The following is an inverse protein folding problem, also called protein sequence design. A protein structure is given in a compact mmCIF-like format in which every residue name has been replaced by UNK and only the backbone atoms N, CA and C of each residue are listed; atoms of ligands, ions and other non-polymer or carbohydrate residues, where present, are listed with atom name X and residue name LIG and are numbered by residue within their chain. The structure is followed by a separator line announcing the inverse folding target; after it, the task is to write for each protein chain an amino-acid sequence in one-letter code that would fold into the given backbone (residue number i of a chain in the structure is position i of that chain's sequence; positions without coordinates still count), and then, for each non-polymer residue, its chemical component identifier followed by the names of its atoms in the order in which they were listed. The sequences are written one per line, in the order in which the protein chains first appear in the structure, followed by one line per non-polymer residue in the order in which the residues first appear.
data_IF_518988101304
#
_entry.id   IF_518988101304
#
_cell.length_a   1.000
_cell.length_b   1.000
_cell.length_c   1.000
_cell.angle_alpha   90.00
_cell.angle_beta   90.00
_cell.angle_gamma   90.00
#
_symmetry.space_group_name_H-M   'P 1'
#
loop_
_entity.id
_entity.type
_entity.pdbx_description
1 polymer ?
#
# COMPACT_ATOMS: atom_id res chain seq x y z
N UNK A 1 10.30 -16.14 6.41
CA UNK A 1 10.67 -14.95 7.30
C UNK A 1 10.19 -15.02 8.12
N UNK A 2 9.06 -14.69 8.62
CA UNK A 2 8.42 -14.46 9.87
C UNK A 2 8.79 -15.89 11.02
N UNK A 3 9.10 -17.09 11.16
CA UNK A 3 9.49 -18.04 11.62
C UNK A 3 10.74 -17.73 11.99
N UNK A 4 11.76 -17.27 11.41
CA UNK A 4 13.23 -17.31 11.13
C UNK A 4 13.71 -16.11 11.90
N UNK A 5 13.19 -15.62 11.27
CA UNK A 5 13.85 -14.08 11.95
C UNK A 5 12.94 -12.92 13.19
N UNK A 6 12.33 -13.81 13.30
CA UNK A 6 11.28 -13.48 14.65
C UNK A 6 11.05 -11.95 14.89
N UNK A 7 10.42 -10.74 13.55
CA UNK A 7 10.61 -9.41 14.43
C UNK A 7 9.69 -9.22 15.41
N UNK A 8 9.78 -8.23 16.25
CA UNK A 8 8.69 -7.78 16.75
C UNK A 8 7.89 -6.55 15.95
N UNK A 9 8.14 -5.92 15.25
CA UNK A 9 7.38 -4.98 14.48
C UNK A 9 7.53 -4.91 12.75
N UNK A 10 6.99 -4.62 11.95
CA UNK A 10 7.01 -4.62 10.49
C UNK A 10 7.25 -3.29 10.00
N UNK A 11 7.71 -3.06 8.88
CA UNK A 11 7.70 -2.26 8.29
C UNK A 11 6.89 -2.45 6.76
N UNK A 12 6.13 -2.23 6.40
CA UNK A 12 5.20 -2.57 4.71
C UNK A 12 4.93 -1.48 4.02
N UNK A 13 6.25 -1.34 2.71
CA UNK A 13 6.19 -0.66 1.94
C UNK A 13 4.94 -0.92 1.02
N UNK A 14 3.70 0.13 0.41
CA UNK A 14 2.90 -0.45 -0.25
C UNK A 14 2.94 0.30 -1.28
N UNK A 15 4.20 0.08 -2.23
CA UNK A 15 4.12 0.75 -3.84
C UNK A 15 3.08 0.25 -4.55
N UNK A 16 2.48 1.38 -5.13
CA UNK A 16 1.30 0.90 -5.83
C UNK A 16 1.67 0.83 -7.45
N UNK A 17 3.24 1.17 -7.68
CA UNK A 17 3.75 0.44 -9.14
C UNK A 17 3.76 -0.52 -9.79
N UNK A 18 3.30 -1.57 -8.87
CA UNK A 18 3.20 -3.01 -9.11
C UNK A 18 1.73 -3.40 -9.82
N UNK A 19 0.81 -2.01 -9.87
CA UNK A 19 -0.62 -2.16 -10.25
C UNK A 19 -0.26 -2.79 -11.72
N UNK A 20 -1.55 -3.15 -12.07
CA UNK A 20 -1.94 -3.03 -13.94
C UNK A 20 -2.37 -1.49 -14.23
N UNK A 21 -1.32 -1.49 -15.26
CA UNK A 21 -1.60 0.06 -16.13
C UNK A 21 -1.06 1.25 -15.39
N UNK A 22 0.02 0.67 -14.35
CA UNK A 22 1.09 1.72 -13.86
C UNK A 22 1.11 2.45 -15.14
N UNK A 23 2.16 3.44 -15.05
CA UNK A 23 2.87 4.38 -16.64
C UNK A 23 4.37 3.84 -16.24
N UNK A 24 4.36 3.42 -15.26
CA UNK A 24 5.99 2.77 -15.21
C UNK A 24 6.64 1.01 -14.80
N UNK A 25 5.35 0.86 -14.15
CA UNK A 25 5.59 -0.45 -13.66
C UNK A 25 4.60 -1.68 -15.17
N UNK A 26 5.23 -2.55 -14.76
CA UNK A 26 5.09 -3.85 -15.69
C UNK A 26 4.14 -5.02 -15.28
N UNK A 27 3.51 -4.56 -14.20
CA UNK A 27 3.04 -5.99 -13.84
C UNK A 27 1.05 -6.06 -13.78
N UNK A 28 0.67 -6.95 -13.79
CA UNK A 28 -0.39 -7.01 -13.90
C UNK A 28 -1.45 -7.14 -12.40
N UNK A 29 -1.24 -6.47 -11.10
CA UNK A 29 -1.51 -7.05 -10.04
C UNK A 29 -2.64 -5.95 -10.24
N UNK A 30 -4.30 -6.43 -9.29
CA UNK A 30 -5.50 -6.02 -9.00
C UNK A 30 -5.12 -5.21 -7.78
N UNK A 31 -6.02 -4.15 -7.25
CA UNK A 31 -6.24 -3.63 -5.88
C UNK A 31 -6.54 -4.68 -5.28
N UNK A 32 -7.32 -5.71 -5.11
CA UNK A 32 -7.55 -7.10 -4.07
C UNK A 32 -6.23 -7.78 -4.01
N UNK A 33 -5.38 -8.12 -5.20
CA UNK A 33 -4.39 -8.63 -5.26
C UNK A 33 -3.08 -8.34 -4.71
N UNK A 34 -3.22 -6.76 -4.66
CA UNK A 34 -2.38 -5.78 -3.75
C UNK A 34 -2.50 -6.32 -2.37
N UNK A 35 -4.50 -5.98 -2.10
CA UNK A 35 -4.74 -5.88 -0.82
C UNK A 35 -4.67 -7.11 0.02
N UNK A 36 -4.36 -8.23 -0.75
CA UNK A 36 -3.75 -9.08 0.28
C UNK A 36 -2.79 -9.37 0.52
N UNK A 37 -1.28 -8.85 0.30
CA UNK A 37 -0.11 -8.53 0.67
C UNK A 37 -0.68 -7.86 2.45
N UNK A 38 -1.59 -6.76 2.42
CA UNK A 38 -1.42 -5.82 3.74
C UNK A 38 -2.46 -7.40 4.72
N UNK A 39 -3.36 -7.80 3.85
CA UNK A 39 -4.18 -8.82 4.71
C UNK A 39 -3.37 -9.85 5.28
N UNK A 40 -2.08 -10.71 4.51
CA UNK A 40 -1.45 -11.32 5.18
C UNK A 40 -0.51 -11.15 5.93
N UNK A 41 0.40 -10.01 5.95
CA UNK A 41 0.57 -9.26 6.78
C UNK A 41 -0.06 -9.13 8.28
N UNK A 42 -1.07 -8.52 8.04
CA UNK A 42 -1.73 -7.81 9.63
C UNK A 42 -2.49 -9.47 10.33
N UNK A 43 -2.28 -10.77 9.85
CA UNK A 43 -2.69 -12.03 10.74
C UNK A 43 -1.77 -12.57 11.34
N UNK A 44 -0.53 -11.89 11.75
CA UNK A 44 1.09 -11.86 12.14
C UNK A 44 0.49 -11.04 13.46
N UNK A 45 -0.26 -10.36 13.89
CA UNK A 45 -1.15 -9.32 14.85
C UNK A 45 0.47 -8.55 15.47
N UNK A 46 1.01 -8.62 14.92
CA UNK A 46 2.70 -7.85 14.89
C UNK A 46 1.98 -6.22 14.81
N UNK A 47 3.26 -5.59 15.69
CA UNK A 47 2.89 -3.78 15.42
C UNK A 47 3.75 -3.24 14.00
N UNK A 48 2.59 -3.11 13.20
CA UNK A 48 3.31 -2.77 11.86
C UNK A 48 2.71 -0.89 10.93
N UNK A 49 3.62 -0.50 10.44
CA UNK A 49 4.20 0.53 10.04
C UNK A 49 3.69 0.35 8.15
N UNK A 50 2.62 0.70 7.67
CA UNK A 50 2.42 1.08 6.26
C UNK A 50 2.75 2.07 5.70
N UNK A 51 3.85 1.98 4.92
CA UNK A 51 3.82 3.29 3.82
C UNK A 51 3.89 3.12 2.59
N UNK A 52 3.89 4.27 2.18
CA UNK A 52 3.49 4.63 0.49
C UNK A 52 4.69 4.04 -0.45
N UNK A 53 4.82 4.87 -1.05
CA UNK A 53 5.83 3.98 -2.26
C UNK A 53 5.93 4.73 -3.61
N UNK A 54 6.33 4.16 -4.43
CA UNK A 54 6.22 4.07 -5.98
C UNK A 54 4.68 4.06 -6.38
N UNK A 55 3.98 4.90 -7.74
CA UNK A 55 2.79 4.57 -8.20
C UNK A 55 2.71 6.14 -9.09
N UNK A 56 2.37 5.62 -10.56
CA UNK A 56 2.48 6.73 -11.62
C UNK A 56 1.18 6.83 -12.11
N UNK A 57 0.27 6.17 -11.80
CA UNK A 57 -0.98 6.23 -12.52
C UNK A 57 -1.87 6.88 -11.15
N UNK A 58 -1.92 7.92 -10.88
CA UNK A 58 -2.64 8.48 -9.83
C UNK A 58 -3.67 8.33 -8.93
N UNK A 59 -4.67 7.88 -9.92
CA UNK A 59 -5.86 7.27 -9.88
C UNK A 59 -6.11 5.96 -9.62
N UNK A 60 -5.47 4.84 -9.56
CA UNK A 60 -4.72 3.23 -9.24
C UNK A 60 -4.29 3.24 -8.35
N UNK A 61 -3.23 4.48 -7.73
CA UNK A 61 -2.85 4.80 -6.56
C UNK A 61 -3.84 5.04 -5.39
N UNK A 62 -4.93 5.98 -5.57
CA UNK A 62 -5.66 6.41 -4.63
C UNK A 62 -6.20 5.44 -4.54
N UNK A 63 -7.06 4.11 -5.19
CA UNK A 63 -7.67 3.27 -5.38
C UNK A 63 -6.89 2.14 -4.36
N UNK A 64 -5.88 2.41 -4.93
CA UNK A 64 -4.75 1.15 -4.12
C UNK A 64 -4.89 1.42 -2.66
N UNK A 65 -4.35 2.98 -2.12
CA UNK A 65 -4.17 3.09 -0.97
C UNK A 65 -5.69 3.04 -0.08
N UNK A 66 -6.57 3.58 -0.43
CA UNK A 66 -7.85 3.46 0.32
C UNK A 66 -8.25 1.71 0.39
N UNK A 67 -7.97 1.58 -0.34
CA UNK A 67 -8.79 -0.22 -0.09
C UNK A 67 -7.43 -0.90 0.93
N UNK A 68 -6.16 -0.46 0.71
CA UNK A 68 -5.45 -1.12 2.04
C UNK A 68 -5.57 -0.60 3.10
N UNK A 69 -6.11 0.65 3.39
CA UNK A 69 -6.49 1.53 4.37
C UNK A 69 -7.97 0.21 5.20
N UNK A 70 -8.54 0.54 4.16
CA UNK A 70 -9.96 -0.74 4.82
C UNK A 70 -9.26 -1.70 5.11
N UNK A 71 -8.58 -2.48 4.38
CA UNK A 71 -8.16 -4.29 5.01
C UNK A 71 -7.21 -3.54 6.60
N UNK A 72 -7.09 -2.48 6.11
CA UNK A 72 -6.31 -2.55 7.62
C UNK A 72 -6.99 -2.26 9.09
N UNK A 73 -8.01 -1.30 8.47
CA UNK A 73 -8.99 -1.22 9.15
C UNK A 73 -10.17 -2.46 9.58
N UNK A 74 -10.36 -3.51 8.94
CA UNK A 74 -10.98 -4.57 8.59
C UNK A 74 -12.25 -3.97 8.34
N UNK A 75 -12.42 -3.22 7.58
CA UNK A 75 -13.33 -2.60 6.95
C UNK A 75 -13.50 -2.77 5.45
N UNK A 76 -15.03 -3.17 5.59
CA UNK A 76 -15.25 -3.76 3.84
C UNK A 76 -16.10 -1.81 3.71
N UNK A 77 -15.76 -2.08 2.37
CA UNK A 77 -16.33 -0.61 1.51
C UNK A 77 -16.49 -1.09 0.54
N UNK A 78 -17.30 -0.34 0.10
CA UNK A 78 -18.31 -0.44 -1.66
C UNK A 78 -17.22 -0.42 -2.46
N UNK A 79 -17.64 -1.06 -4.12
CA UNK A 79 -17.12 -0.83 -5.06
C UNK A 79 -17.12 0.25 -5.87
N UNK A 80 -18.36 0.46 -5.76
CA UNK A 80 -18.89 2.04 -6.16
C UNK A 80 -17.89 3.05 -5.53
N UNK A 81 -17.05 3.93 -6.42
CA UNK A 81 -16.82 5.04 -5.51
C UNK A 81 -17.89 5.81 -4.97
N UNK A 82 -17.60 7.00 -3.66
CA UNK A 82 -18.59 8.06 -3.40
C UNK A 82 -17.94 8.88 -4.51
N UNK A 83 -19.08 10.02 -4.20
CA UNK A 83 -18.77 11.12 -4.89
C UNK A 83 -17.68 12.29 -4.00
N UNK A 84 -16.93 13.09 -4.71
CA UNK A 84 -15.95 13.56 -4.28
C UNK A 84 -14.70 14.36 -5.10
N UNK A 85 -14.25 15.61 -4.27
CA UNK A 85 -13.86 16.41 -5.32
C UNK A 85 -12.91 16.02 -6.83
N UNK A 86 -12.53 15.10 -6.76
CA UNK A 86 -11.42 14.21 -7.73
C UNK A 86 -12.95 12.99 -8.61
N UNK A 87 -14.00 13.00 -8.46
CA UNK A 87 -14.60 11.93 -9.16
C UNK A 87 -14.28 11.79 -10.60
N UNK A 88 -14.56 12.80 -11.27
CA UNK A 88 -13.89 12.73 -12.58
C UNK A 88 -12.68 11.98 -12.96
N UNK A 89 -11.44 11.96 -12.28
CA UNK A 89 -10.33 11.00 -12.49
C UNK A 89 -10.56 9.60 -12.80
N UNK A 90 -11.64 9.32 -11.63
CA UNK A 90 -12.17 7.97 -11.81
C UNK A 90 -12.76 7.42 -13.15
N UNK A 91 -13.34 8.34 -13.89
CA UNK A 91 -14.13 7.97 -15.41
C UNK A 91 -13.19 6.86 -15.99
N UNK A 92 -13.58 5.75 -16.99
CA UNK A 92 -15.76 5.75 -17.15
C UNK A 92 -16.17 5.29 -16.20
N UNK A 93 -15.79 4.20 -15.03
CA UNK A 93 -15.79 3.17 -14.25
C UNK A 93 -16.29 3.52 -13.39
N UNK A 94 -16.32 4.71 -12.75
CA UNK A 94 -16.12 5.08 -11.35
C UNK A 94 -16.01 4.05 -10.12
N UNK A 95 -15.28 3.27 -10.46
CA UNK A 95 -15.31 1.86 -9.57
C UNK A 95 -14.08 2.07 -8.86
N UNK A 96 -14.29 1.40 -7.62
CA UNK A 96 -12.48 1.06 -6.82
C UNK A 96 -12.02 0.11 -7.01
N UNK A 97 -12.26 -1.12 -7.55
CA UNK A 97 -11.11 -2.14 -8.17
C UNK A 97 -11.22 -2.33 -9.55
N UNK A 98 -9.79 -2.53 -9.85
CA UNK A 98 -9.25 -2.30 -11.46
C UNK A 98 -8.97 -4.02 -11.31
N UNK A 99 -9.50 -3.87 -13.16
CA UNK A 99 -9.11 -5.74 -14.15
C UNK A 99 -7.78 -5.73 -13.60
N UNK A 100 -7.51 -6.75 -14.58
CA UNK A 100 -6.26 -7.32 -14.64
C UNK A 100 -6.28 -6.87 -16.56
N UNK A 101 -4.89 -6.84 -16.96
CA UNK A 101 -5.37 -6.88 -18.51
C UNK A 101 -4.81 -7.73 -19.59
N UNK A 102 -5.10 -8.00 -20.04
CA UNK A 102 -4.33 -9.35 -21.11
C UNK A 102 -2.84 -9.28 -21.18
N UNK A 103 -2.16 -8.24 -20.45
CA UNK A 103 -0.80 -8.61 -20.81
C UNK A 103 -0.09 -10.57 -20.00
N UNK A 104 0.70 -10.98 -21.16
CA UNK A 104 0.81 -12.42 -20.79
C UNK A 104 1.99 -12.56 -19.54
N UNK A 105 1.44 -13.17 -18.51
CA UNK A 105 2.42 -13.35 -17.50
C UNK A 105 3.56 -14.23 -17.81
N UNK A 106 4.57 -13.93 -18.11
CA UNK A 106 6.01 -14.41 -18.24
C UNK A 106 6.86 -15.12 -17.12
N UNK A 107 6.11 -15.01 -16.12
CA UNK A 107 6.61 -15.72 -14.43
C UNK A 107 5.77 -17.40 -14.64
N UNK A 108 6.51 -17.59 -14.98
CA UNK A 108 6.38 -19.52 -15.66
C UNK A 108 6.14 -20.46 -13.71
N UNK A 109 5.32 -20.91 -13.61
CA UNK A 109 5.20 -21.46 -12.27
C UNK A 109 6.85 -22.26 -11.67
N UNK A 110 7.03 -22.68 -12.76
CA UNK A 110 8.47 -23.38 -12.46
C UNK A 110 9.79 -22.17 -12.17
N UNK A 111 9.98 -21.29 -13.02
CA UNK A 111 10.15 -20.07 -12.40
C UNK A 111 10.38 -19.82 -11.25
N UNK A 112 9.43 -19.35 -10.57
CA UNK A 112 9.09 -19.26 -9.34
C UNK A 112 9.12 -19.79 -8.53
N UNK A 113 8.68 -21.00 -8.42
CA UNK A 113 9.29 -22.34 -7.44
C UNK A 113 10.54 -22.67 -7.16
N UNK A 114 11.43 -22.38 -8.44
CA UNK A 114 13.38 -22.48 -8.57
C UNK A 114 13.44 -21.21 -7.60
N UNK A 115 12.59 -19.63 -7.42
CA UNK A 115 13.45 -18.86 -6.78
C UNK A 115 13.13 -19.09 -5.60
N UNK A 116 11.61 -19.31 -5.41
CA UNK A 116 10.93 -19.48 -4.03
C UNK A 116 12.19 -20.99 -3.46
N UNK A 117 12.44 -21.43 -3.52
CA UNK A 117 13.76 -22.67 -2.64
C UNK A 117 14.57 -21.79 -2.83
N UNK A 118 15.67 -21.16 -3.69
CA UNK A 118 16.77 -20.20 -3.61
C UNK A 118 16.68 -19.20 -2.23
N UNK A 119 15.43 -18.27 -1.95
CA UNK A 119 15.05 -17.70 -1.08
C UNK A 119 14.99 -18.44 0.30
N UNK A 120 14.49 -19.62 0.45
CA UNK A 120 14.06 -20.37 1.57
C UNK A 120 15.50 -21.02 2.00
N UNK A 121 16.24 -21.63 0.93
CA UNK A 121 17.61 -22.02 1.50
C UNK A 121 18.68 -20.81 2.09
N UNK A 122 18.41 -19.30 1.27
CA UNK A 122 19.38 -18.16 1.94
C UNK A 122 18.51 -18.07 3.41
N UNK A 123 17.15 -18.02 3.38
CA UNK A 123 16.52 -17.71 4.76
C UNK A 123 17.01 -18.07 6.13
N UNK A 124 16.50 -20.01 5.84
CA UNK A 124 17.22 -20.63 6.70
C UNK A 124 18.71 -20.38 6.83
N UNK A 125 19.29 -19.40 6.24
CA UNK A 125 21.04 -19.01 7.00
C UNK A 125 21.19 -17.97 7.89
N UNK A 126 20.66 -17.20 7.70
CA UNK A 126 20.18 -16.22 8.80
C UNK A 126 20.45 -16.37 10.14
N UNK A 127 21.57 -16.15 10.72
CA UNK A 127 21.70 -15.90 11.87
C UNK A 127 20.64 -14.73 12.21
N UNK A 128 20.04 -14.85 13.72
CA UNK A 128 19.42 -13.16 14.12
C UNK A 128 20.19 -12.13 14.14
N UNK A 129 20.31 -11.52 13.35
CA UNK A 129 20.85 -10.27 13.43
C UNK A 129 19.88 -9.14 13.93
N UNK A 130 20.26 -8.95 15.22
CA UNK A 130 19.41 -7.64 15.79
C UNK A 130 19.77 -6.57 15.43
N UNK A 131 18.92 -5.90 14.43
CA UNK A 131 18.82 -5.03 13.93
C UNK A 131 17.89 -3.84 14.93
N UNK A 132 18.89 -3.37 15.65
CA UNK A 132 17.90 -2.92 16.48
C UNK A 132 17.66 -1.03 16.24
N UNK A 133 16.48 -1.00 15.79
CA UNK A 133 15.59 0.14 15.24
C UNK A 133 15.68 1.41 16.33
N UNK A 134 16.28 2.75 15.72
CA UNK A 134 16.65 2.97 17.15
C UNK A 134 15.05 4.08 17.24
N UNK A 135 14.40 4.08 18.88
CA UNK A 135 12.74 4.10 19.16
C UNK A 135 13.03 5.78 18.52
N UNK A 136 13.89 6.52 18.36
CA UNK A 136 13.50 7.70 18.08
C UNK A 136 12.85 7.83 16.22
N UNK A 137 13.04 6.45 15.57
CA UNK A 137 13.17 6.79 13.97
C UNK A 137 11.47 6.66 14.06
N UNK A 138 11.09 6.09 15.11
CA UNK A 138 9.34 5.37 15.16
C UNK A 138 8.74 7.06 15.36
N UNK A 139 9.59 7.86 15.96
CA UNK A 139 8.83 9.11 16.48
C UNK A 139 8.80 10.52 15.31
N UNK A 140 9.75 10.03 14.24
CA UNK A 140 10.01 11.04 13.08
C UNK A 140 9.77 10.68 11.61
N UNK A 141 8.80 9.36 11.58
CA UNK A 141 8.58 9.07 10.25
C UNK A 141 7.26 9.60 10.14
N UNK A 142 7.23 10.25 9.18
CA UNK A 142 5.79 11.27 8.31
C UNK A 142 5.46 10.87 7.29
N UNK A 143 4.17 10.38 7.17
CA UNK A 143 3.45 9.41 6.95
C UNK A 143 3.36 7.68 7.09
N UNK A 144 2.08 7.35 7.82
CA UNK A 144 2.28 6.13 8.38
C UNK A 144 1.04 6.11 9.01
N UNK A 145 0.55 4.10 9.19
CA UNK A 145 -0.76 3.95 9.72
C UNK A 145 0.07 2.66 10.02
N UNK A 146 0.58 3.26 11.53
CA UNK A 146 0.75 2.26 13.04
C UNK A 146 -0.50 1.60 13.50
N UNK A 147 -0.26 0.10 13.50
CA UNK A 147 -1.27 -0.65 13.66
C UNK A 147 -0.71 -1.58 14.96
N UNK A 148 -1.45 -1.19 16.70
CA UNK A 148 -0.82 -1.97 17.46
C UNK A 148 -2.10 -3.11 17.70
N UNK A 149 -2.95 -3.46 16.75
CA UNK A 149 -3.50 -4.67 16.61
C UNK A 149 -5.21 -3.72 17.41
N UNK A 150 -4.89 -2.47 18.04
CA UNK A 150 -6.21 -1.88 18.11
C UNK A 150 -6.64 -0.48 17.58
N UNK A 151 -5.34 0.12 16.73
CA UNK A 151 -5.74 1.58 16.61
C UNK A 151 -4.96 2.25 15.28
N UNK A 152 -5.47 3.04 14.43
CA UNK A 152 -4.83 2.85 13.27
C UNK A 152 -4.83 4.82 13.36
N UNK A 153 -3.53 4.84 13.15
CA UNK A 153 -3.28 6.14 13.37
C UNK A 153 -2.52 6.25 11.90
N UNK A 154 -3.05 7.56 11.19
CA UNK A 154 -2.90 8.47 10.03
C UNK A 154 -2.45 9.73 10.48
N UNK A 155 -1.27 10.36 9.33
CA UNK A 155 -0.68 11.30 9.44
C UNK A 155 -0.77 12.15 8.54
N UNK A 156 -1.50 12.78 7.90
CA UNK A 156 -2.02 13.74 7.11
C UNK A 156 -1.24 15.28 6.62
N UNK A 157 -0.39 15.47 5.77
CA UNK A 157 0.28 17.10 5.50
C UNK A 157 -0.41 17.64 4.60
N UNK A 158 -1.66 18.28 4.77
CA UNK A 158 -2.42 19.27 3.93
C UNK A 158 -1.85 19.76 2.41
N UNK A 159 -0.50 20.51 2.56
CA UNK A 159 0.47 21.08 1.39
C UNK A 159 0.90 19.92 0.67
N UNK A 160 0.64 18.76 1.12
CA UNK A 160 1.70 17.81 0.01
C UNK A 160 1.54 17.48 -1.35
N UNK A 161 0.35 17.48 -1.45
CA UNK A 161 0.01 17.21 -2.32
C UNK A 161 -0.26 18.79 -3.56
N UNK A 162 0.19 19.74 -2.86
CA UNK A 162 0.62 21.00 -4.19
C UNK A 162 1.81 21.09 -4.54
N UNK A 163 2.70 19.84 -4.24
CA UNK A 163 4.31 20.45 -4.35
C UNK A 163 4.21 19.96 -5.74
N UNK A 164 5.08 20.31 -6.99
CA UNK A 164 5.21 20.11 -8.21
C UNK A 164 6.99 20.05 -8.55
N UNK A 165 7.05 18.74 -8.70
CA UNK A 165 8.44 18.42 -9.19
C UNK A 165 8.96 18.55 -10.34
N UNK A 166 8.58 19.23 -11.19
CA UNK A 166 8.82 19.78 -12.49
C UNK A 166 7.81 19.28 -13.31
N UNK A 167 8.21 19.63 -14.80
CA UNK A 167 7.38 19.07 -16.09
C UNK A 167 8.24 18.02 -16.49
N UNK A 168 7.18 16.95 -16.75
CA UNK A 168 7.91 15.39 -17.05
C UNK A 168 8.02 14.69 -15.63
N UNK A 169 8.63 15.24 -14.42
CA UNK A 169 8.59 13.82 -13.53
C UNK A 169 7.61 12.96 -13.21
N UNK A 170 7.52 11.94 -13.34
CA UNK A 170 6.33 11.38 -12.81
C UNK A 170 5.91 11.07 -11.70
N UNK A 171 6.64 11.31 -10.57
CA UNK A 171 5.85 11.18 -9.22
C UNK A 171 5.13 12.90 -9.02
N UNK A 172 3.74 12.59 -8.66
CA UNK A 172 2.85 13.31 -8.72
C UNK A 172 2.09 13.54 -7.19
N UNK A 173 2.46 14.43 -6.38
CA UNK A 173 2.40 14.23 -4.79
C UNK A 173 0.18 14.44 -4.47
N UNK A 174 0.02 14.97 -5.58
CA UNK A 174 -1.88 15.53 -5.64
C UNK A 174 -2.36 13.71 -5.21
N UNK A 175 -1.78 12.81 -6.13
CA UNK A 175 -2.35 11.32 -5.54
C UNK A 175 -2.24 10.98 -4.13
N UNK A 176 -2.12 11.75 -2.98
CA UNK A 176 -2.07 11.74 -1.68
C UNK A 176 -2.88 12.16 -1.76
N UNK A 177 -3.55 13.40 -2.11
CA UNK A 177 -4.47 14.46 -1.69
C UNK A 177 -5.96 13.47 -2.59
N UNK A 178 -6.15 12.74 -3.45
CA UNK A 178 -7.02 12.01 -3.84
C UNK A 178 -7.34 11.40 -3.13
N UNK A 179 -6.69 9.99 -2.67
CA UNK A 179 -6.32 9.43 -1.50
C UNK A 179 -6.99 9.77 -0.35
N UNK A 180 -6.87 10.88 0.05
CA UNK A 180 -7.49 11.36 1.65
C UNK A 180 -8.67 11.56 1.66
N UNK A 181 -9.47 12.13 0.24
CA UNK A 181 -10.07 12.24 -0.51
C UNK A 181 -11.56 11.34 -0.33
N UNK A 182 -10.96 10.45 -0.89
CA UNK A 182 -11.54 8.98 -1.12
C UNK A 182 -12.13 8.45 0.72
N UNK A 183 -10.57 8.51 1.38
CA UNK A 183 -11.03 8.18 3.19
C UNK A 183 -11.97 9.01 3.39
N UNK A 184 -12.35 10.46 3.51
CA UNK A 184 -13.01 10.93 3.86
C UNK A 184 -14.81 10.70 3.34
N UNK A 185 -14.73 10.56 1.93
CA UNK A 185 -15.90 9.97 1.73
C UNK A 185 -16.12 8.52 1.66
N UNK A 186 -15.65 7.51 2.47
CA UNK A 186 -15.92 6.58 2.29
C UNK A 186 -16.11 6.41 4.26
N UNK A 187 -15.78 7.50 4.81
CA UNK A 187 -15.90 7.13 5.94
C UNK A 187 -14.69 6.32 6.78
N UNK A 188 -13.63 6.09 6.27
CA UNK A 188 -12.71 5.52 6.64
C UNK A 188 -11.93 5.78 8.54
N UNK A 189 -11.93 7.50 7.79
CA UNK A 189 -11.34 8.56 8.82
C UNK A 189 -12.12 8.41 10.49
N UNK A 190 -13.46 8.32 10.29
CA UNK A 190 -14.32 7.63 11.55
C UNK A 190 -13.63 6.32 12.32
N UNK A 191 -12.51 5.64 11.82
CA UNK A 191 -12.03 4.44 12.47
C UNK A 191 -10.36 4.67 12.93
N UNK A 192 -10.34 5.92 12.51
CA UNK A 192 -8.45 6.08 12.69
C UNK A 192 -8.24 7.29 13.93
N UNK A 193 -7.42 7.35 14.15
CA UNK A 193 -6.62 8.74 15.15
C UNK A 193 -6.00 9.55 13.98
N UNK A 194 -6.46 10.69 13.85
CA UNK A 194 -6.02 11.45 13.00
C UNK A 194 -4.70 12.57 14.02
N UNK A 195 -3.41 12.66 13.22
CA UNK A 195 -2.66 13.43 13.97
C UNK A 195 -2.13 14.88 12.79
#
# INVERSE_FOLDING_TARGET
VMETFQPSAVVLQCGADSLTGDRLGCFNLTVRGHGKCVEFVKRYNLPFLMVGGGGYTIRNVSRCWTYETSVALGSEIANELPYNDYFEYFGPDFKLHISPSNMANQNTPEYLEKIKYVLYRSTIKLSPILLKVDPCFLHRLKATLIGDGSVLSTYFVCDIGNYYYGQGHPMKPHRIRMTHNLLLNYGLYRKMEIY
#
